data_IF_223534481796
#
_entry.id   IF_223534481796
#
_cell.length_a   1.000
_cell.length_b   1.000
_cell.length_c   1.000
_cell.angle_alpha   90.00
_cell.angle_beta   90.00
_cell.angle_gamma   90.00
#
_symmetry.space_group_name_H-M   'P 1'
#
loop_
_entity.id
_entity.type
_entity.pdbx_description
1 polymer ?
#
# COMPACT_ATOMS: atom_id res chain seq x y z
N UNK A 1 -33.35 0.96 -12.08
CA UNK A 1 -32.03 2.18 -12.06
C UNK A 1 -31.46 1.47 -10.76
N UNK A 2 -30.01 0.42 -11.68
CA UNK A 2 -29.05 0.02 -10.26
C UNK A 2 -28.16 0.71 -9.56
N UNK A 3 -29.02 0.97 -8.39
CA UNK A 3 -28.17 2.38 -7.55
C UNK A 3 -26.77 1.42 -7.48
N UNK A 4 -25.75 3.11 -8.00
CA UNK A 4 -24.25 2.27 -8.26
C UNK A 4 -23.96 2.44 -6.91
N UNK A 5 -23.55 1.32 -5.72
CA UNK A 5 -23.07 1.90 -4.79
C UNK A 5 -21.93 0.92 -5.05
N UNK A 6 -20.69 1.39 -4.08
CA UNK A 6 -19.21 0.80 -3.63
C UNK A 6 -19.01 -0.18 -2.54
N UNK A 7 -18.49 -0.72 -1.92
CA UNK A 7 -18.48 -1.41 -1.19
C UNK A 7 -16.81 -0.70 -0.46
N UNK A 8 -17.11 -0.72 1.03
CA UNK A 8 -16.05 -0.50 1.30
C UNK A 8 -14.99 -1.29 1.36
N UNK A 9 -13.43 -0.83 1.37
CA UNK A 9 -12.45 -1.90 1.20
C UNK A 9 -12.10 -2.52 2.47
N UNK A 10 -12.86 -2.25 3.50
CA UNK A 10 -12.55 -2.72 4.96
C UNK A 10 -13.37 -3.30 5.73
N UNK A 11 -14.89 -2.97 5.09
CA UNK A 11 -15.96 -3.27 6.01
C UNK A 11 -16.77 -4.19 5.06
N UNK A 12 -16.74 -4.06 4.19
CA UNK A 12 -17.29 -4.52 2.45
C UNK A 12 -18.99 -4.00 2.95
N UNK A 13 -19.25 -3.09 3.98
CA UNK A 13 -20.77 -2.54 3.64
C UNK A 13 -20.81 -1.45 1.97
N UNK A 14 -21.86 -1.54 1.98
CA UNK A 14 -22.36 -0.59 0.68
C UNK A 14 -21.99 0.69 1.14
N UNK A 15 -21.68 1.64 0.44
CA UNK A 15 -21.26 2.85 0.68
C UNK A 15 -21.62 3.63 -0.92
N UNK A 16 -22.37 4.85 -0.32
CA UNK A 16 -22.65 5.51 -1.65
C UNK A 16 -21.60 6.21 -2.72
N UNK A 17 -21.27 6.46 -3.46
CA UNK A 17 -20.07 6.41 -5.15
C UNK A 17 -19.08 7.71 -4.25
N UNK A 18 -19.64 8.72 -3.25
CA UNK A 18 -19.37 9.70 -2.74
C UNK A 18 -17.84 9.53 -1.76
N UNK A 19 -18.60 8.75 -0.77
CA UNK A 19 -17.61 8.35 0.20
C UNK A 19 -16.33 7.24 0.20
N UNK A 20 -15.51 7.13 0.73
CA UNK A 20 -14.38 6.47 0.26
C UNK A 20 -14.50 5.19 1.63
N UNK A 21 -14.87 4.99 2.65
CA UNK A 21 -15.43 4.39 3.93
C UNK A 21 -16.29 4.50 4.44
N UNK A 22 -16.48 3.80 4.91
CA UNK A 22 -18.24 3.45 5.81
C UNK A 22 -18.01 3.96 6.97
N UNK A 23 -16.45 3.95 7.71
CA UNK A 23 -16.73 4.82 8.77
C UNK A 23 -15.42 5.77 9.11
N UNK A 24 -14.73 6.65 10.62
CA UNK A 24 -13.76 7.08 10.65
C UNK A 24 -12.81 5.57 11.02
N UNK A 25 -13.13 4.82 11.39
CA UNK A 25 -12.21 3.45 12.38
C UNK A 25 -12.01 3.12 10.74
N UNK A 26 -12.94 2.66 9.79
CA UNK A 26 -12.12 2.27 8.60
C UNK A 26 -10.94 3.01 7.53
N UNK A 27 -11.65 4.39 7.81
CA UNK A 27 -10.06 5.18 7.33
C UNK A 27 -8.83 5.04 8.10
N UNK A 28 -9.29 5.07 9.46
CA UNK A 28 -7.66 4.46 10.28
C UNK A 28 -6.93 3.34 9.58
N UNK A 29 -7.56 2.18 9.00
CA UNK A 29 -7.53 0.71 9.00
C UNK A 29 -6.68 1.05 7.21
N UNK A 30 -7.53 1.20 6.75
CA UNK A 30 -6.71 1.65 5.39
C UNK A 30 -5.29 2.71 5.24
N UNK A 31 -5.51 3.72 5.98
CA UNK A 31 -3.98 4.68 6.65
C UNK A 31 -3.21 3.57 7.28
N UNK A 32 -3.55 3.04 8.19
CA UNK A 32 -2.62 1.88 8.80
C UNK A 32 -2.07 1.14 7.57
N UNK A 33 -2.65 0.32 6.67
CA UNK A 33 -2.40 -0.73 5.96
C UNK A 33 -1.50 -0.15 4.93
N UNK A 34 -2.24 1.04 4.51
CA UNK A 34 -1.26 1.89 3.16
C UNK A 34 0.36 2.41 3.93
N UNK A 35 0.46 2.85 5.37
CA UNK A 35 1.79 2.93 5.99
C UNK A 35 2.47 2.18 5.91
N UNK A 36 1.90 0.79 5.89
CA UNK A 36 2.43 -0.43 6.48
C UNK A 36 3.32 -0.70 5.00
N UNK A 37 2.31 -0.62 4.20
CA UNK A 37 2.97 -1.44 2.62
C UNK A 37 3.82 0.07 2.21
N UNK A 38 3.92 0.81 2.39
CA UNK A 38 4.73 2.65 2.10
C UNK A 38 6.30 1.96 2.85
N UNK A 39 6.22 1.50 3.88
CA UNK A 39 7.39 1.14 4.63
C UNK A 39 7.75 -0.33 3.95
N UNK A 40 7.24 -1.14 3.91
CA UNK A 40 7.58 -2.26 2.98
C UNK A 40 8.13 -1.74 1.61
N UNK A 41 7.56 -1.53 1.01
CA UNK A 41 8.19 -0.52 -0.24
C UNK A 41 9.56 -0.32 0.06
N UNK A 42 9.52 0.29 0.81
CA UNK A 42 10.72 1.30 0.98
C UNK A 42 12.01 0.52 1.30
N UNK A 43 11.71 -0.39 2.37
CA UNK A 43 12.84 -1.10 2.67
C UNK A 43 12.96 -2.23 1.94
N UNK A 44 12.26 -2.65 0.85
CA UNK A 44 12.75 -3.75 -0.45
C UNK A 44 13.08 -2.96 -1.42
N UNK A 45 13.25 -1.33 -1.36
CA UNK A 45 13.84 -0.75 -2.51
C UNK A 45 15.42 -0.67 -1.83
N UNK A 46 15.60 0.08 -0.70
CA UNK A 46 16.70 -0.19 0.12
C UNK A 46 17.35 -1.44 -0.11
N UNK A 47 16.88 -2.33 0.05
CA UNK A 47 17.69 -3.92 -0.28
C UNK A 47 18.18 -4.23 -1.28
N UNK A 48 16.95 -3.48 -2.68
CA UNK A 48 17.55 -4.03 -3.86
C UNK A 48 18.87 -2.85 -4.30
N UNK A 49 18.99 -1.87 -3.41
CA UNK A 49 19.96 -0.59 -3.98
C UNK A 49 21.04 -1.11 -3.07
N UNK A 50 21.15 -2.01 -2.05
CA UNK A 50 22.19 -2.18 -1.59
C UNK A 50 22.82 -3.69 -2.42
N UNK A 51 21.72 -4.57 -2.77
CA UNK A 51 22.12 -5.53 -3.31
C UNK A 51 23.08 -5.13 -5.09
N UNK A 52 22.73 -4.47 -5.61
CA UNK A 52 22.94 -3.71 -6.66
C UNK A 52 24.03 -3.23 -6.73
N UNK A 53 24.80 -2.71 -5.38
CA UNK A 53 25.68 -2.28 -5.11
C UNK A 53 27.25 -2.85 -4.84
N UNK A 54 26.91 -3.81 -4.19
CA UNK A 54 27.42 -4.72 -3.82
C UNK A 54 27.92 -5.90 -4.92
N UNK A 55 27.18 -5.78 -5.89
CA UNK A 55 26.90 -6.65 -6.76
C UNK A 55 28.25 -6.22 -7.81
N UNK A 56 27.63 -4.51 -8.31
CA UNK A 56 28.40 -4.09 -8.94
C UNK A 56 29.82 -3.62 -8.65
N UNK A 57 30.16 -3.83 -7.31
CA UNK A 57 31.60 -3.66 -6.73
C UNK A 57 32.32 -4.87 -6.47
N UNK A 58 31.70 -6.17 -6.47
CA UNK A 58 32.08 -7.77 -6.66
C UNK A 58 32.73 -7.67 -8.03
N UNK A 59 31.77 -7.16 -9.21
CA UNK A 59 31.95 -7.21 -10.45
C UNK A 59 33.16 -6.32 -11.41
N UNK A 60 33.21 -5.02 -10.27
CA UNK A 60 34.30 -3.77 -10.71
C UNK A 60 35.36 -4.28 -10.39
N UNK A 61 35.67 -4.57 -9.11
CA UNK A 61 36.70 -4.81 -7.75
C UNK A 61 37.20 -6.57 -7.75
N UNK A 62 36.89 -7.14 -9.36
CA UNK A 62 37.69 -8.48 -9.91
C UNK A 62 38.07 -8.54 -10.90
#
# INVERSE_FOLDING_TARGET
>A
MTDMHKHCPVCNTPIPLDETTCSPKCQKVLRDRQAQMKRSRMILFIVMVIFILVFAYMMFFR
#
